data_IF_888509252969
#
_entry.id   IF_888509252969
#
_cell.length_a   1.000
_cell.length_b   1.000
_cell.length_c   1.000
_cell.angle_alpha   90.00
_cell.angle_beta   90.00
_cell.angle_gamma   90.00
#
_symmetry.space_group_name_H-M   'P 1'
#
loop_
_entity.id
_entity.type
_entity.pdbx_description
1 polymer ?
#
# COMPACT_ATOMS: atom_id res chain seq x y z
N UNK A 1 47.22 -21.29 37.75
CA UNK A 1 47.99 -20.03 37.14
C UNK A 1 48.08 -20.49 35.92
N UNK A 2 46.79 -19.43 35.04
CA UNK A 2 47.29 -17.94 34.75
C UNK A 2 47.81 -18.06 33.54
N UNK A 3 47.22 -17.52 31.91
CA UNK A 3 47.81 -16.49 31.31
C UNK A 3 47.75 -17.06 29.86
N UNK A 4 46.66 -16.48 29.06
CA UNK A 4 46.70 -15.49 28.28
C UNK A 4 47.62 -15.42 26.98
N UNK A 5 47.56 -15.33 25.75
CA UNK A 5 46.30 -13.97 24.53
C UNK A 5 46.92 -14.05 23.29
N UNK A 6 45.17 -14.19 22.58
CA UNK A 6 45.34 -13.88 20.93
C UNK A 6 46.26 -13.37 20.27
N UNK A 7 46.11 -13.59 18.72
CA UNK A 7 46.30 -12.84 17.47
C UNK A 7 45.64 -14.09 16.51
N UNK A 8 44.65 -12.77 16.15
CA UNK A 8 44.07 -14.13 15.01
C UNK A 8 43.74 -13.21 13.66
N UNK A 9 44.67 -13.00 12.66
CA UNK A 9 44.92 -12.44 11.75
C UNK A 9 43.95 -12.22 10.73
N UNK A 10 43.43 -10.59 10.48
CA UNK A 10 42.69 -10.59 8.86
C UNK A 10 43.62 -11.57 7.82
N UNK A 11 42.54 -11.83 7.35
CA UNK A 11 43.11 -11.93 5.53
C UNK A 11 41.74 -11.99 4.71
N UNK A 12 41.57 -10.97 4.35
CA UNK A 12 40.33 -10.58 2.89
C UNK A 12 40.74 -11.35 2.08
N UNK A 13 39.93 -12.09 1.49
CA UNK A 13 40.28 -12.35 -0.13
C UNK A 13 39.25 -12.27 -1.23
N UNK A 14 39.77 -11.04 -1.80
CA UNK A 14 38.45 -10.59 -3.17
C UNK A 14 39.40 -11.64 -4.00
N UNK A 15 38.45 -11.82 -5.21
CA UNK A 15 37.98 -12.41 -6.53
C UNK A 15 37.41 -13.37 -7.00
N UNK A 16 36.44 -13.78 -7.74
CA UNK A 16 36.89 -14.37 -8.82
C UNK A 16 34.90 -13.41 -9.80
N UNK A 17 35.13 -13.37 -11.56
CA UNK A 17 34.88 -12.83 -11.72
C UNK A 17 34.18 -14.43 -12.33
N UNK A 18 32.47 -14.30 -12.79
CA UNK A 18 32.17 -15.31 -13.59
C UNK A 18 30.92 -14.91 -14.78
N UNK A 19 31.61 -14.77 -15.96
CA UNK A 19 30.69 -14.34 -16.89
C UNK A 19 30.20 -16.45 -17.29
N UNK A 20 28.90 -16.56 -17.53
CA UNK A 20 28.16 -17.77 -17.87
C UNK A 20 26.62 -17.84 -18.49
N UNK A 21 26.13 -17.36 -19.67
CA UNK A 21 25.08 -17.34 -20.16
C UNK A 21 24.78 -19.30 -20.06
N UNK A 22 23.80 -19.53 -19.68
CA UNK A 22 22.96 -20.45 -20.27
C UNK A 22 22.24 -21.13 -18.88
N UNK A 23 21.09 -21.53 -18.91
CA UNK A 23 20.13 -22.19 -17.87
C UNK A 23 19.18 -21.10 -17.43
N UNK A 24 17.57 -21.09 -18.03
CA UNK A 24 16.64 -21.06 -17.48
C UNK A 24 16.18 -21.57 -15.94
N UNK A 25 16.59 -21.48 -14.96
CA UNK A 25 16.97 -21.09 -13.69
C UNK A 25 15.86 -20.54 -13.07
N UNK A 26 14.16 -20.66 -14.16
CA UNK A 26 13.06 -20.51 -13.16
C UNK A 26 12.88 -20.20 -11.23
N UNK A 27 13.51 -20.48 -11.17
CA UNK A 27 13.30 -20.46 -9.33
C UNK A 27 12.63 -19.00 -9.03
N UNK A 28 11.45 -19.35 -9.31
CA UNK A 28 10.54 -18.32 -8.20
C UNK A 28 11.30 -18.60 -7.10
N UNK A 29 11.79 -17.97 -6.41
CA UNK A 29 12.63 -17.07 -5.61
C UNK A 29 10.62 -16.84 -4.56
N UNK A 30 9.89 -17.23 -4.12
CA UNK A 30 8.62 -17.07 -3.22
C UNK A 30 9.99 -16.53 -2.26
N UNK A 31 10.37 -15.71 -2.40
CA UNK A 31 10.84 -14.76 -1.10
C UNK A 31 9.88 -14.15 -0.08
N UNK A 32 9.15 -15.25 0.26
CA UNK A 32 8.38 -15.24 2.12
C UNK A 32 8.84 -14.03 2.73
N UNK A 33 8.89 -12.66 2.79
CA UNK A 33 9.49 -11.66 3.10
C UNK A 33 8.07 -12.22 4.66
N UNK A 34 9.28 -12.52 5.62
CA UNK A 34 8.73 -12.89 6.75
C UNK A 34 9.17 -11.22 7.39
N UNK A 35 7.93 -10.84 7.19
CA UNK A 35 7.17 -9.52 7.63
C UNK A 35 6.97 -9.64 8.75
N UNK A 36 7.53 -8.83 9.89
CA UNK A 36 7.15 -9.21 11.37
C UNK A 36 5.26 -8.65 11.25
N UNK A 37 4.42 -9.67 11.75
CA UNK A 37 3.00 -8.81 11.91
C UNK A 37 3.00 -7.61 12.83
N UNK A 38 3.00 -6.49 11.51
CA UNK A 38 2.54 -5.01 11.85
C UNK A 38 1.36 -4.89 11.71
N UNK A 39 0.87 -4.34 12.52
CA UNK A 39 -0.59 -4.35 12.49
C UNK A 39 -1.73 -4.35 10.92
N UNK A 40 -0.93 -3.85 10.14
CA UNK A 40 -0.76 -3.38 9.03
C UNK A 40 -1.28 -4.36 7.89
N UNK A 41 -0.20 -6.03 8.46
CA UNK A 41 -0.45 -6.97 8.02
C UNK A 41 -2.07 -7.57 8.18
N UNK A 42 -2.41 -7.15 9.34
CA UNK A 42 -3.87 -7.75 9.58
C UNK A 42 -4.78 -7.50 8.81
N UNK A 43 -4.77 -6.00 8.37
CA UNK A 43 -5.82 -5.07 7.36
C UNK A 43 -5.09 -5.55 6.35
N UNK A 44 -4.07 -6.08 5.60
CA UNK A 44 -3.59 -5.83 4.25
C UNK A 44 -4.20 -7.39 4.13
N UNK A 45 -3.53 -8.21 5.30
CA UNK A 45 -3.85 -9.72 5.00
C UNK A 45 -5.43 -10.18 4.88
N UNK A 46 -6.26 -9.27 5.82
CA UNK A 46 -7.51 -9.19 5.63
C UNK A 46 -8.36 -9.02 4.39
N UNK A 47 -7.88 -8.04 3.26
CA UNK A 47 -8.42 -7.62 2.57
C UNK A 47 -7.45 -9.17 1.73
N UNK A 48 -6.43 -9.36 1.32
CA UNK A 48 -6.24 -10.82 0.43
C UNK A 48 -6.49 -12.05 0.69
N UNK A 49 -6.98 -12.19 1.88
CA UNK A 49 -7.73 -13.35 1.88
C UNK A 49 -8.93 -13.07 1.19
N UNK A 50 -9.82 -11.99 1.91
CA UNK A 50 -11.42 -11.48 1.46
C UNK A 50 -11.46 -11.59 0.12
N UNK A 51 -10.62 -10.77 -0.99
CA UNK A 51 -10.53 -10.46 -1.59
C UNK A 51 -9.82 -10.90 -2.96
N UNK A 52 -9.24 -12.04 -2.27
CA UNK A 52 -7.96 -12.81 -3.51
C UNK A 52 -7.43 -12.17 -3.68
N UNK A 53 -6.70 -11.25 -3.39
CA UNK A 53 -5.49 -10.26 -3.78
C UNK A 53 -4.47 -10.82 -3.12
N UNK A 54 -2.76 -10.49 -4.21
CA UNK A 54 -2.17 -10.45 -3.67
C UNK A 54 -1.65 -9.12 -3.08
N UNK A 55 -0.40 -9.41 -2.08
CA UNK A 55 -0.21 -8.40 -0.76
C UNK A 55 0.30 -7.44 -1.76
N UNK A 56 0.76 -7.06 -3.04
CA UNK A 56 0.89 -5.91 -3.62
C UNK A 56 -0.45 -5.20 -4.14
N UNK A 57 -1.15 -6.02 -4.52
CA UNK A 57 -2.33 -5.39 -4.58
C UNK A 57 -3.40 -4.80 -3.42
N UNK A 58 -3.17 -5.47 -2.40
CA UNK A 58 -3.77 -4.89 -1.45
C UNK A 58 -3.18 -4.00 -0.94
N UNK A 59 -1.97 -3.84 -0.78
CA UNK A 59 -0.85 -3.02 -0.08
C UNK A 59 -1.32 -1.19 -1.16
N UNK A 60 -1.41 -1.94 -2.13
CA UNK A 60 -1.23 -0.51 -3.56
C UNK A 60 -2.69 0.39 -3.28
N UNK A 61 -3.45 -0.90 -3.51
CA UNK A 61 -5.04 -0.76 -3.34
C UNK A 61 -5.47 0.01 -2.27
N UNK A 62 -5.51 -0.23 -0.72
CA UNK A 62 -5.49 0.34 0.37
C UNK A 62 -4.81 1.73 0.30
N UNK A 63 -3.94 1.73 0.18
CA UNK A 63 -3.08 3.14 -0.26
C UNK A 63 -3.29 3.96 -1.32
N UNK A 64 -4.25 3.26 -2.07
CA UNK A 64 -5.02 4.23 -3.15
C UNK A 64 -6.47 5.05 -2.48
N UNK A 65 -7.11 4.19 -1.56
CA UNK A 65 -8.24 4.76 -0.62
C UNK A 65 -7.73 5.70 0.12
N UNK A 66 -7.02 5.27 0.99
CA UNK A 66 -6.34 6.21 2.57
C UNK A 66 -5.37 7.14 1.83
N UNK A 67 -5.04 7.57 0.21
CA UNK A 67 -4.21 8.54 -0.11
C UNK A 67 -5.55 9.61 -0.54
N UNK A 68 -6.68 9.43 -1.02
CA UNK A 68 -8.15 9.83 -1.34
C UNK A 68 -8.56 9.77 0.20
N UNK A 69 -8.78 9.40 0.71
CA UNK A 69 -9.36 9.65 2.56
C UNK A 69 -8.15 11.13 2.71
N UNK A 70 -6.80 10.85 3.08
CA UNK A 70 -6.17 11.76 2.91
C UNK A 70 -6.68 13.17 2.20
N UNK A 71 -6.22 13.08 1.10
CA UNK A 71 -6.54 14.37 0.24
C UNK A 71 -7.88 15.10 0.46
N UNK A 72 -9.21 14.09 0.23
CA UNK A 72 -10.33 14.81 0.55
C UNK A 72 -10.43 15.13 2.32
N UNK A 73 -9.87 14.57 3.13
CA UNK A 73 -10.14 15.71 4.66
C UNK A 73 -8.76 16.53 5.06
N UNK A 74 -8.22 16.41 4.33
CA UNK A 74 -6.97 17.05 4.75
C UNK A 74 -6.08 16.32 5.99
N UNK A 75 -4.83 16.78 6.07
CA UNK A 75 -4.24 15.87 7.33
C UNK A 75 -4.63 16.05 8.45
N UNK A 76 -5.07 16.75 9.20
CA UNK A 76 -5.72 17.20 10.51
C UNK A 76 -6.55 16.43 10.73
N UNK A 77 -7.62 16.24 10.13
CA UNK A 77 -8.85 14.65 9.87
C UNK A 77 -8.45 13.18 9.83
N UNK A 78 -7.26 13.26 8.77
CA UNK A 78 -6.83 12.13 8.90
C UNK A 78 -5.96 11.41 9.72
N UNK A 79 -5.16 12.43 10.68
CA UNK A 79 -4.31 11.93 11.68
C UNK A 79 -5.03 10.28 13.13
N UNK A 80 -6.30 11.10 12.65
CA UNK A 80 -7.25 10.16 13.36
C UNK A 80 -7.43 8.33 12.75
N UNK A 81 -7.29 8.48 11.43
CA UNK A 81 -7.02 7.35 10.65
C UNK A 81 -5.74 6.70 10.49
N UNK A 82 -5.00 7.65 10.73
CA UNK A 82 -3.43 7.31 10.46
C UNK A 82 -3.06 6.70 11.78
N UNK A 83 -3.55 7.14 12.82
CA UNK A 83 -3.09 6.53 14.53
C UNK A 83 -3.68 5.27 14.29
N UNK A 84 -4.59 4.78 13.89
CA UNK A 84 -5.28 3.70 14.01
C UNK A 84 -5.17 2.71 12.90
N UNK A 85 -3.93 3.08 12.12
CA UNK A 85 -3.63 1.97 11.25
C UNK A 85 -2.27 2.01 10.94
N UNK A 86 -1.84 1.33 11.70
CA UNK A 86 -0.04 0.56 12.28
C UNK A 86 0.97 0.35 11.30
N UNK A 87 1.66 1.30 10.33
CA UNK A 87 2.65 1.12 9.16
C UNK A 87 1.94 1.59 8.16
N UNK A 88 0.69 2.43 8.13
CA UNK A 88 0.02 3.51 7.27
C UNK A 88 0.85 4.02 5.72
N UNK A 89 2.09 4.67 6.80
CA UNK A 89 2.76 5.07 5.28
C UNK A 89 3.47 4.29 4.36
N UNK A 90 4.05 3.13 4.59
CA UNK A 90 4.13 1.86 3.86
C UNK A 90 2.95 1.80 2.78
N UNK A 91 1.79 1.71 3.56
CA UNK A 91 0.70 2.05 2.44
C UNK A 91 0.58 2.93 1.73
N UNK A 92 0.79 3.82 2.03
CA UNK A 92 0.63 5.23 1.20
C UNK A 92 1.89 5.74 0.36
N UNK A 93 2.60 4.68 0.53
CA UNK A 93 3.94 4.93 0.04
C UNK A 93 3.61 3.60 -1.32
N UNK A 94 3.00 2.21 -1.09
CA UNK A 94 2.60 1.59 -1.90
C UNK A 94 1.87 2.00 -2.94
N UNK A 95 1.23 2.75 -2.74
CA UNK A 95 0.19 3.76 -4.03
C UNK A 95 1.17 3.56 -5.43
N UNK A 96 0.23 2.63 -6.72
CA UNK A 96 1.11 2.96 -8.08
C UNK A 96 1.48 3.99 -8.84
N UNK A 97 2.33 4.04 -8.81
CA UNK A 97 3.08 5.74 -9.34
C UNK A 97 1.58 5.74 -10.66
N UNK A 98 1.06 6.95 -10.89
CA UNK A 98 -0.24 7.33 -11.72
C UNK A 98 0.98 8.05 -12.90
N UNK A 99 0.77 8.12 -14.13
CA UNK A 99 1.48 9.23 -14.82
C UNK A 99 0.72 10.48 -15.09
N UNK A 100 1.11 11.47 -14.90
CA UNK A 100 0.39 12.40 -14.83
C UNK A 100 -0.94 12.38 -16.28
N UNK A 101 -0.57 11.90 -17.64
CA UNK A 101 -1.00 11.41 -18.58
C UNK A 101 -2.35 10.39 -18.46
N UNK A 102 -2.73 10.31 -16.91
CA UNK A 102 -3.88 9.38 -17.23
C UNK A 102 -4.64 9.44 -16.93
N UNK A 103 -5.94 10.01 -17.85
CA UNK A 103 -7.12 10.69 -17.91
C UNK A 103 -7.54 11.61 -17.11
N UNK A 104 -6.17 12.34 -16.82
CA UNK A 104 -6.48 13.73 -15.54
C UNK A 104 -7.05 14.75 -16.06
N UNK A 105 -6.04 15.21 -17.39
CA UNK A 105 -6.31 16.40 -17.96
C UNK A 105 -7.22 16.62 -18.65
N UNK A 106 -7.93 15.41 -19.23
CA UNK A 106 -9.14 15.24 -20.35
C UNK A 106 -10.39 15.37 -19.78
N UNK A 107 -10.29 14.62 -18.26
CA UNK A 107 -11.57 14.80 -17.43
C UNK A 107 -11.54 16.05 -16.68
N UNK A 108 -10.51 16.76 -16.17
CA UNK A 108 -10.55 18.00 -15.43
C UNK A 108 -11.02 19.02 -16.45
N UNK A 109 -10.67 18.78 -17.50
CA UNK A 109 -11.19 19.96 -18.87
C UNK A 109 -12.22 20.11 -18.84
N UNK A 110 -12.77 18.87 -18.68
CA UNK A 110 -14.38 18.90 -18.85
C UNK A 110 -15.30 19.29 -17.82
N UNK A 111 -14.58 19.18 -16.63
CA UNK A 111 -15.70 18.93 -15.49
C UNK A 111 -16.02 20.71 -15.07
N UNK A 112 -15.43 21.48 -15.15
CA UNK A 112 -15.65 22.32 -14.69
C UNK A 112 -16.04 23.32 -13.28
N UNK A 113 -14.97 22.83 -12.77
CA UNK A 113 -15.05 23.13 -11.13
C UNK A 113 -15.63 22.34 -10.15
N UNK A 114 -15.95 20.85 -10.24
CA UNK A 114 -16.25 20.39 -9.62
C UNK A 114 -15.10 18.93 -9.56
N UNK A 115 -14.17 19.74 -9.37
CA UNK A 115 -12.66 18.48 -9.78
C UNK A 115 -12.05 17.87 -8.95
N UNK A 116 -12.11 18.33 -7.75
CA UNK A 116 -11.18 17.57 -6.47
C UNK A 116 -12.08 16.00 -6.02
N UNK A 117 -13.24 16.13 -6.08
CA UNK A 117 -14.04 14.83 -5.50
C UNK A 117 -13.91 13.90 -6.74
N UNK A 118 -14.29 14.08 -7.58
CA UNK A 118 -14.84 13.36 -8.75
C UNK A 118 -12.74 12.56 -9.65
N UNK A 119 -12.45 13.62 -9.38
CA UNK A 119 -10.53 13.73 -9.79
C UNK A 119 -10.41 12.63 -8.53
N UNK A 120 -10.44 13.09 -7.47
CA UNK A 120 -10.03 11.73 -6.16
C UNK A 120 -10.66 10.42 -6.47
N UNK A 121 -11.33 10.06 -6.65
CA UNK A 121 -12.57 8.65 -7.40
C UNK A 121 -11.88 8.10 -8.35
N UNK A 122 -11.71 9.15 -9.39
CA UNK A 122 -11.20 8.54 -10.97
C UNK A 122 -9.44 7.79 -10.61
N UNK A 123 -9.13 8.78 -9.79
CA UNK A 123 -7.39 8.33 -9.43
C UNK A 123 -7.62 6.75 -8.71
N UNK A 124 -8.18 6.60 -7.84
CA UNK A 124 -8.39 5.19 -7.24
C UNK A 124 -8.72 3.98 -8.17
N UNK A 125 -9.63 4.27 -9.13
CA UNK A 125 -9.83 3.43 -10.11
C UNK A 125 -8.48 3.03 -11.00
N UNK A 126 -7.79 4.42 -11.64
CA UNK A 126 -6.63 3.74 -12.62
C UNK A 126 -5.59 3.82 -11.68
N UNK A 127 -6.27 4.02 -10.25
CA UNK A 127 -5.00 2.51 -9.41
C UNK A 127 -5.02 1.29 -9.14
N UNK A 128 -6.28 0.92 -9.22
CA UNK A 128 -6.70 -0.26 -8.97
C UNK A 128 -6.70 -0.58 -10.47
N UNK A 129 -7.05 -0.15 -11.80
CA UNK A 129 -6.13 -0.63 -12.95
C UNK A 129 -5.33 -1.09 -13.38
N UNK A 130 -3.93 -0.39 -12.95
CA UNK A 130 -2.13 -0.40 -13.11
C UNK A 130 -2.25 -1.20 -12.02
N UNK A 131 -2.78 -1.82 -10.77
CA UNK A 131 -2.51 -2.68 -10.27
C UNK A 131 -3.21 -4.19 -10.40
N UNK A 132 -4.02 -4.00 -11.39
CA UNK A 132 -4.76 -5.20 -12.01
C UNK A 132 -6.01 -5.61 -11.32
N UNK A 133 -5.94 -4.91 -10.58
CA UNK A 133 -7.76 -5.04 -9.73
C UNK A 133 -9.02 -4.76 -9.86
N UNK A 134 -9.86 -4.92 -9.97
CA UNK A 134 -11.17 -4.96 -10.81
C UNK A 134 -12.21 -3.45 -9.89
N UNK A 135 -13.12 -2.83 -10.62
CA UNK A 135 -13.01 -1.58 -9.84
C UNK A 135 -14.19 -2.03 -8.75
N UNK A 136 -14.99 -3.10 -9.47
CA UNK A 136 -15.86 -3.65 -8.53
C UNK A 136 -15.35 -4.35 -7.02
N UNK A 137 -13.96 -4.83 -6.96
CA UNK A 137 -13.45 -4.39 -5.57
C UNK A 137 -13.17 -3.14 -4.75
N UNK A 138 -13.50 -1.74 -5.04
CA UNK A 138 -13.45 -0.87 -4.47
C UNK A 138 -13.82 -0.66 -3.20
N UNK A 139 -15.77 -1.06 -3.17
CA UNK A 139 -16.84 -1.15 -2.40
C UNK A 139 -16.21 -2.28 -0.87
N UNK A 140 -16.05 -3.43 -1.33
CA UNK A 140 -15.77 -4.01 -0.54
C UNK A 140 -14.29 -4.41 -0.15
N UNK A 141 -13.38 -3.55 -0.86
CA UNK A 141 -12.11 -2.98 0.09
C UNK A 141 -12.38 -1.86 1.19
N UNK A 142 -13.10 -1.04 0.83
CA UNK A 142 -13.65 -0.15 1.65
C UNK A 142 -14.30 -0.65 3.03
N UNK A 143 -15.12 -1.32 3.19
CA UNK A 143 -16.31 -1.96 3.92
C UNK A 143 -15.18 -2.79 4.86
N UNK A 144 -13.77 -3.36 4.51
CA UNK A 144 -12.82 -3.84 5.03
C UNK A 144 -12.07 -3.32 6.13
N UNK A 145 -11.63 -1.81 5.47
CA UNK A 145 -11.00 -0.94 5.92
C UNK A 145 -11.82 -0.09 7.13
N UNK A 146 -13.51 -0.01 7.09
CA UNK A 146 -14.58 0.36 7.53
C UNK A 146 -14.66 -0.66 8.99
N UNK A 147 -14.61 -2.47 8.97
CA UNK A 147 -14.28 -3.25 9.81
C UNK A 147 -13.30 -3.48 10.38
N UNK A 148 -12.46 -3.13 10.04
CA UNK A 148 -10.71 -2.49 10.93
C UNK A 148 -10.70 -1.38 11.84
N UNK A 149 -11.07 -0.63 11.39
CA UNK A 149 -11.37 1.16 12.55
C UNK A 149 -12.23 0.86 13.09
N UNK A 150 -13.60 -0.02 12.81
CA UNK A 150 -14.70 0.22 13.86
C UNK A 150 -13.94 -1.30 15.04
N UNK A 151 -13.23 -1.86 14.61
CA UNK A 151 -12.56 -2.94 15.47
C UNK A 151 -11.09 -2.36 16.55
N UNK A 152 -10.49 -1.67 15.49
CA UNK A 152 -9.27 -1.19 16.12
C UNK A 152 -8.79 0.47 16.09
N UNK A 153 -9.47 1.00 15.33
CA UNK A 153 -10.29 2.31 15.57
C UNK A 153 -10.82 3.10 17.09
N UNK A 154 -10.71 4.30 16.92
CA UNK A 154 -11.52 5.53 17.83
C UNK A 154 -12.70 5.70 17.50
N UNK A 155 -13.83 6.24 18.13
CA UNK A 155 -15.21 6.30 17.51
C UNK A 155 -14.86 7.30 16.75
N UNK A 156 -15.75 7.13 15.31
CA UNK A 156 -15.81 8.48 14.94
C UNK A 156 -14.97 7.72 13.35
N UNK A 157 -13.78 7.22 13.62
CA UNK A 157 -12.87 6.92 12.53
C UNK A 157 -13.08 6.41 11.37
N UNK A 158 -14.27 5.51 11.27
CA UNK A 158 -14.79 4.77 9.97
C UNK A 158 -15.86 5.74 9.65
N UNK A 159 -16.45 6.87 10.83
CA UNK A 159 -17.10 8.07 9.48
C UNK A 159 -16.19 8.75 9.21
N UNK A 160 -15.04 8.98 9.79
CA UNK A 160 -14.03 9.52 8.65
C UNK A 160 -13.23 9.54 7.51
N UNK A 161 -13.37 8.15 7.30
CA UNK A 161 -12.60 7.01 6.27
C UNK A 161 -14.08 6.95 5.86
N UNK A 162 -14.91 6.89 5.76
CA UNK A 162 -16.57 7.17 4.89
C UNK A 162 -16.71 8.30 4.40
N UNK A 163 -16.17 9.67 4.69
CA UNK A 163 -16.09 11.16 4.41
C UNK A 163 -15.37 10.88 3.40
N UNK A 164 -13.82 10.63 3.89
CA UNK A 164 -12.79 10.65 2.98
C UNK A 164 -13.29 10.07 1.33
N UNK A 165 -13.88 9.32 1.63
CA UNK A 165 -14.00 8.40 0.52
C UNK A 165 -15.58 8.51 -0.08
N UNK A 166 -15.91 9.81 -0.01
CA UNK A 166 -17.47 9.82 -0.59
C UNK A 166 -17.62 10.04 -2.00
N UNK A 167 -16.18 10.56 -2.56
CA UNK A 167 -16.04 10.38 -4.32
C UNK A 167 -16.30 9.13 -4.85
N UNK A 168 -16.42 8.25 -4.36
CA UNK A 168 -16.22 6.33 -4.70
C UNK A 168 -17.50 5.77 -3.98
N UNK A 169 -18.19 6.21 -2.95
CA UNK A 169 -19.43 5.62 -2.64
C UNK A 169 -20.57 6.48 -3.30
#
# INVERSE_FOLDING_TARGET
MKLLTATFLAMLSLVSTQVTAHGLDSLTEVTNAVSNPSESSDLVGSVMSQLGLSQGQAEGGLGSLLSLAQSSLGSSDFSAISDSIPGIDGLLGAVPELDNDSGMSGLLSKAGGFGESLQGGAMVYDAFEKLGISKDLAAPMVDIVKGYLDANGTSGTSDLLMKGLSAIL
#
